data_IF_314012219179
#
_entry.id   IF_314012219179
#
_cell.length_a   1.000
_cell.length_b   1.000
_cell.length_c   1.000
_cell.angle_alpha   90.00
_cell.angle_beta   90.00
_cell.angle_gamma   90.00
#
_symmetry.space_group_name_H-M   'P 1'
#
loop_
_entity.id
_entity.type
_entity.pdbx_description
1 polymer ?
#
# COMPACT_ATOMS: atom_id res chain seq x y z
N UNK A 1 -35.63 -45.10 9.66
CA UNK A 1 -35.50 -43.58 10.26
C UNK A 1 -34.13 -43.03 11.15
N UNK A 2 -33.31 -42.87 9.77
CA UNK A 2 -31.59 -42.96 10.31
C UNK A 2 -30.67 -42.91 8.91
N UNK A 3 -31.30 -41.67 8.01
CA UNK A 3 -30.71 -41.10 6.49
C UNK A 3 -30.72 -39.74 6.21
N UNK A 4 -31.47 -39.13 6.63
CA UNK A 4 -32.06 -37.67 6.30
C UNK A 4 -30.86 -36.63 6.83
N UNK A 5 -29.69 -36.99 7.87
CA UNK A 5 -28.85 -35.92 8.38
C UNK A 5 -27.53 -35.79 7.86
N UNK A 6 -27.28 -36.71 7.56
CA UNK A 6 -26.15 -36.71 6.14
C UNK A 6 -25.58 -36.10 5.15
N UNK A 7 -26.87 -35.59 4.48
CA UNK A 7 -27.21 -34.69 3.31
C UNK A 7 -26.68 -33.54 3.26
N UNK A 8 -27.34 -32.91 4.48
CA UNK A 8 -27.13 -31.45 4.98
C UNK A 8 -25.75 -30.80 5.69
N UNK A 9 -24.99 -31.43 5.99
CA UNK A 9 -24.03 -31.74 6.19
C UNK A 9 -22.31 -31.21 5.09
N UNK A 10 -23.23 -32.11 3.86
CA UNK A 10 -22.45 -32.32 2.57
C UNK A 10 -22.26 -31.16 1.79
N UNK A 11 -23.74 -30.76 1.52
CA UNK A 11 -24.27 -29.77 0.97
C UNK A 11 -23.80 -28.21 1.45
N UNK A 12 -23.60 -28.03 2.46
CA UNK A 12 -23.22 -26.87 3.26
C UNK A 12 -21.55 -26.89 3.08
N UNK A 13 -20.66 -27.76 2.89
CA UNK A 13 -19.22 -27.60 3.05
C UNK A 13 -19.00 -27.48 1.11
N UNK A 14 -20.33 -27.70 0.30
CA UNK A 14 -19.93 -27.03 -1.17
C UNK A 14 -20.29 -25.55 -1.46
N UNK A 15 -21.00 -25.14 -0.74
CA UNK A 15 -21.39 -23.91 -0.50
C UNK A 15 -20.09 -22.89 0.02
N UNK A 16 -19.78 -22.72 0.89
CA UNK A 16 -18.72 -22.37 1.34
C UNK A 16 -17.09 -22.52 0.70
N UNK A 17 -17.37 -23.39 -0.62
CA UNK A 17 -15.88 -23.43 -1.72
C UNK A 17 -16.41 -22.28 -2.61
N UNK A 18 -17.68 -22.93 -2.93
CA UNK A 18 -18.13 -21.31 -4.46
C UNK A 18 -18.24 -19.67 -3.72
N UNK A 19 -18.30 -19.18 -2.39
CA UNK A 19 -18.40 -18.17 -1.85
C UNK A 19 -16.64 -17.87 -2.21
N UNK A 20 -15.65 -18.41 -2.13
CA UNK A 20 -14.04 -17.72 -2.40
C UNK A 20 -14.07 -17.61 -3.92
N UNK A 21 -14.69 -18.40 -4.95
CA UNK A 21 -14.34 -18.17 -6.30
C UNK A 21 -15.33 -17.01 -6.54
N UNK A 22 -16.08 -16.48 -5.95
CA UNK A 22 -16.82 -15.58 -7.10
C UNK A 22 -16.04 -13.92 -6.18
N UNK A 23 -15.56 -13.32 -6.01
CA UNK A 23 -14.83 -12.34 -5.63
C UNK A 23 -14.03 -12.01 -6.41
N UNK A 24 -13.27 -13.63 -7.53
CA UNK A 24 -12.10 -13.10 -8.75
C UNK A 24 -13.02 -12.53 -9.71
N UNK A 25 -14.24 -12.87 -9.42
CA UNK A 25 -15.35 -12.51 -11.47
C UNK A 25 -15.36 -11.00 -11.03
N UNK A 26 -15.07 -10.07 -10.64
CA UNK A 26 -15.08 -8.09 -10.64
C UNK A 26 -14.12 -7.51 -11.17
N UNK A 27 -12.79 -8.18 -11.48
CA UNK A 27 -11.95 -7.48 -11.84
C UNK A 27 -10.77 -8.60 -12.93
N UNK A 28 -11.13 -8.58 -14.11
CA UNK A 28 -10.57 -8.62 -15.45
C UNK A 28 -8.85 -8.99 -15.35
N UNK A 29 -8.66 -9.99 -14.50
CA UNK A 29 -7.25 -10.22 -14.61
C UNK A 29 -7.20 -11.63 -14.12
N UNK A 30 -6.38 -12.56 -14.42
CA UNK A 30 -6.57 -13.82 -13.97
C UNK A 30 -5.78 -13.94 -12.90
N UNK A 31 -6.31 -14.34 -11.45
CA UNK A 31 -5.12 -14.35 -10.06
C UNK A 31 -4.39 -15.71 -10.88
N UNK A 32 -2.91 -15.04 -11.11
CA UNK A 32 -1.75 -15.83 -10.91
C UNK A 32 -1.59 -16.27 -8.95
N UNK A 33 -1.77 -17.87 -8.90
CA UNK A 33 -1.91 -18.79 -8.15
C UNK A 33 -0.63 -18.20 -7.28
N UNK A 34 0.63 -17.98 -7.93
CA UNK A 34 1.80 -18.33 -7.83
C UNK A 34 2.81 -17.05 -8.16
N UNK A 35 1.95 -15.32 -8.46
CA UNK A 35 2.23 -14.22 -8.58
C UNK A 35 2.49 -13.82 -6.91
N UNK A 36 3.65 -13.25 -6.42
CA UNK A 36 3.95 -12.43 -5.32
C UNK A 36 2.76 -11.96 -4.95
N UNK A 37 1.94 -12.49 -4.29
CA UNK A 37 0.67 -11.93 -3.54
C UNK A 37 0.95 -10.65 -2.68
N UNK A 38 0.92 -8.90 -3.15
CA UNK A 38 0.45 -8.32 -2.75
C UNK A 38 1.66 -7.85 -1.60
N UNK A 39 2.79 -7.43 -1.94
CA UNK A 39 3.48 -6.18 -1.60
C UNK A 39 2.95 -5.29 -1.04
N UNK A 40 2.56 -4.51 0.14
CA UNK A 40 1.64 -3.32 1.08
C UNK A 40 2.89 -2.51 1.44
N UNK A 41 2.65 -1.38 0.36
CA UNK A 41 3.21 -0.17 0.82
C UNK A 41 2.35 0.75 1.26
N UNK A 42 2.28 1.61 1.92
CA UNK A 42 1.58 2.42 2.40
C UNK A 42 2.60 3.99 2.67
N UNK A 43 2.32 5.03 1.68
CA UNK A 43 2.76 6.06 2.32
C UNK A 43 1.68 7.40 3.00
N UNK A 44 2.17 7.82 4.29
CA UNK A 44 1.26 8.50 5.08
C UNK A 44 2.54 9.58 5.29
N UNK A 45 1.26 11.15 5.32
CA UNK A 45 1.78 12.14 5.35
C UNK A 45 1.92 12.35 7.25
N UNK A 46 2.90 12.96 7.45
CA UNK A 46 2.70 13.64 8.84
C UNK A 46 1.57 14.81 9.12
N UNK A 47 1.43 15.08 10.15
CA UNK A 47 0.12 15.82 10.84
C UNK A 47 0.64 17.21 10.34
N UNK A 48 1.74 17.58 10.04
CA UNK A 48 2.26 19.13 9.45
C UNK A 48 2.71 19.08 7.75
N UNK A 49 2.73 18.21 7.27
CA UNK A 49 2.26 17.93 5.58
C UNK A 49 1.07 18.73 5.39
N UNK A 50 1.21 19.82 4.20
CA UNK A 50 0.24 20.55 3.58
C UNK A 50 -1.00 19.09 3.26
N UNK A 51 -1.74 19.79 3.74
CA UNK A 51 -3.13 18.66 3.50
C UNK A 51 -3.59 18.88 1.78
N UNK A 52 -3.17 19.43 1.03
CA UNK A 52 -3.86 19.96 -0.07
C UNK A 52 -2.51 18.68 -1.47
N UNK A 53 -1.61 18.10 -0.53
CA UNK A 53 -0.96 17.43 -1.63
C UNK A 53 -1.73 16.05 -1.95
N UNK A 54 -1.34 15.91 -3.20
CA UNK A 54 -1.84 14.69 -3.71
C UNK A 54 -0.63 13.56 -4.42
N UNK A 55 -1.00 12.51 -4.71
CA UNK A 55 0.18 11.66 -4.91
C UNK A 55 -0.30 10.15 -5.40
N UNK A 56 0.23 9.77 -6.40
CA UNK A 56 -0.40 8.92 -7.37
C UNK A 56 1.12 8.16 -7.23
N UNK A 57 0.77 6.52 -7.19
CA UNK A 57 2.27 5.38 -7.91
C UNK A 57 1.93 4.93 -9.54
N UNK A 58 3.08 4.48 -9.91
CA UNK A 58 2.58 3.88 -11.29
C UNK A 58 3.86 2.99 -11.51
N UNK A 59 3.38 1.61 -12.57
CA UNK A 59 4.39 0.88 -12.72
C UNK A 59 3.74 -0.43 -13.00
N UNK A 60 4.36 -1.07 -13.54
CA UNK A 60 3.56 -2.92 -13.91
C UNK A 60 3.64 -3.33 -12.57
N UNK A 61 1.94 -4.03 -13.15
CA UNK A 61 1.45 -4.32 -11.54
C UNK A 61 1.82 -3.71 -10.43
N UNK A 62 1.64 -2.08 -10.73
CA UNK A 62 1.06 -1.77 -9.29
C UNK A 62 -0.02 -1.40 -9.17
N UNK A 63 -0.70 -1.76 -8.31
CA UNK A 63 -2.23 -0.79 -7.53
C UNK A 63 -2.62 0.07 -6.63
N UNK A 64 -2.77 1.03 -6.54
CA UNK A 64 -2.65 2.33 -5.74
C UNK A 64 -4.30 2.49 -5.50
N UNK A 65 -4.52 3.10 -4.11
CA UNK A 65 -5.69 3.62 -3.54
C UNK A 65 -5.54 4.61 -2.81
N UNK A 66 -6.38 5.66 -3.20
CA UNK A 66 -5.67 7.33 -2.15
C UNK A 66 -6.72 7.12 -1.58
N UNK A 67 -6.34 7.43 0.20
CA UNK A 67 -7.57 7.97 1.04
C UNK A 67 -7.15 9.61 2.13
N UNK A 68 -7.72 9.53 2.84
CA UNK A 68 -7.21 10.60 4.11
C UNK A 68 -6.97 9.38 5.32
N UNK A 69 -6.15 9.90 6.25
CA UNK A 69 -5.82 9.13 7.61
C UNK A 69 -7.06 9.72 8.42
N UNK A 70 -7.52 9.23 9.88
CA UNK A 70 -8.21 9.92 10.75
C UNK A 70 -7.81 11.39 11.17
N UNK A 71 -6.33 11.81 10.77
CA UNK A 71 -6.29 13.25 10.42
C UNK A 71 -6.07 13.93 9.93
N UNK A 72 -6.82 13.74 8.44
CA UNK A 72 -7.50 14.30 7.06
C UNK A 72 -5.88 14.01 6.17
N UNK A 73 -4.78 13.98 7.08
CA UNK A 73 -3.58 13.62 5.79
C UNK A 73 -3.56 12.67 4.79
N UNK A 74 -3.32 12.84 3.65
CA UNK A 74 -3.07 12.13 2.92
C UNK A 74 -2.66 10.48 3.37
N UNK A 75 -2.81 9.51 2.28
CA UNK A 75 -2.41 7.90 2.71
C UNK A 75 -2.63 7.74 0.95
N UNK A 76 -1.44 6.95 0.63
CA UNK A 76 -1.57 6.58 -0.37
C UNK A 76 -0.58 4.87 0.19
N UNK A 77 -1.81 4.15 -0.21
CA UNK A 77 -1.79 2.58 -0.44
C UNK A 77 -1.53 2.13 -1.82
N UNK A 78 0.03 1.55 -1.71
CA UNK A 78 0.22 1.06 -3.39
C UNK A 78 0.71 -0.60 -2.91
N UNK A 79 -0.38 -1.72 -3.70
CA UNK A 79 -0.21 -2.89 -3.65
C UNK A 79 0.32 -3.17 -5.15
N UNK A 80 0.10 -4.94 -4.84
CA UNK A 80 0.70 -5.57 -5.81
C UNK A 80 2.47 -5.75 -5.87
N UNK A 81 2.68 -4.65 -7.15
CA UNK A 81 4.23 -4.65 -7.29
C UNK A 81 4.85 -3.15 -6.46
N UNK A 82 4.34 -3.05 -5.49
CA UNK A 82 5.57 -1.84 -4.83
C UNK A 82 6.73 -1.22 -4.56
N UNK A 83 7.46 -2.71 -5.01
CA UNK A 83 8.64 -2.10 -4.68
C UNK A 83 9.02 -1.23 -6.57
N UNK A 84 8.39 -1.36 -7.64
CA UNK A 84 8.61 -0.95 -8.46
C UNK A 84 8.58 0.08 -8.84
N UNK A 85 6.85 0.34 -8.37
CA UNK A 85 6.62 1.66 -8.09
C UNK A 85 7.09 3.04 -8.00
N UNK A 86 6.66 3.75 -9.07
CA UNK A 86 7.06 5.46 -9.37
C UNK A 86 5.67 6.36 -8.54
N UNK A 87 6.86 6.69 -7.82
CA UNK A 87 5.49 7.61 -6.76
C UNK A 87 5.86 9.11 -6.97
N UNK A 88 5.05 9.62 -7.36
CA UNK A 88 4.80 10.85 -7.60
C UNK A 88 3.55 12.21 -6.89
N UNK A 89 3.66 13.25 -6.09
CA UNK A 89 3.25 13.97 -5.23
C UNK A 89 3.12 15.20 -6.20
N UNK A 90 1.82 15.50 -6.02
CA UNK A 90 2.11 17.32 -6.84
C UNK A 90 0.84 18.01 -5.33
N UNK A 91 1.28 19.26 -5.81
CA UNK A 91 0.33 20.57 -5.20
C UNK A 91 -0.40 21.08 -6.08
N UNK A 92 -1.10 21.66 -6.02
CA UNK A 92 -2.24 23.16 -6.56
C UNK A 92 -1.45 24.49 -7.16
N UNK A 93 -0.26 24.61 -5.93
CA UNK A 93 1.09 25.89 -5.88
C UNK A 93 1.76 25.31 -7.42
N UNK A 94 1.29 23.97 -8.03
CA UNK A 94 2.29 24.08 -9.03
C UNK A 94 4.04 22.77 -8.75
N UNK A 95 4.22 22.82 -7.21
CA UNK A 95 4.99 21.77 -6.40
C UNK A 95 4.80 20.31 -7.02
N UNK A 96 6.05 20.00 -7.22
CA UNK A 96 6.00 18.10 -7.54
C UNK A 96 7.14 17.74 -6.89
N UNK A 97 6.43 16.95 -6.72
CA UNK A 97 7.79 15.50 -5.72
C UNK A 97 7.89 14.29 -6.15
N UNK A 98 9.23 13.57 -5.86
CA UNK A 98 9.05 11.75 -6.15
C UNK A 98 9.75 11.37 -4.96
N UNK A 99 9.57 10.50 -4.70
CA UNK A 99 10.06 9.07 -4.05
C UNK A 99 10.49 7.91 -4.29
N UNK A 100 11.85 7.25 -4.15
CA UNK A 100 12.14 5.73 -4.70
C UNK A 100 12.08 4.98 -2.93
N UNK A 101 11.75 5.32 -2.16
CA UNK A 101 11.77 4.32 -0.53
C UNK A 101 11.33 3.72 -0.60
N UNK A 102 10.37 3.28 -1.68
CA UNK A 102 9.46 2.28 -1.71
C UNK A 102 10.44 0.59 -2.43
N UNK A 103 11.61 1.12 -3.20
CA UNK A 103 12.20 0.42 -3.97
C UNK A 103 13.46 0.14 -2.81
N UNK A 104 13.73 0.53 -1.49
CA UNK A 104 15.04 0.43 -0.99
C UNK A 104 14.67 0.03 0.50
N UNK A 105 13.49 -0.84 0.33
CA UNK A 105 13.14 -1.68 1.70
C UNK A 105 12.55 -3.05 0.36
N UNK A 106 13.03 -3.88 2.16
CA UNK A 106 12.21 -4.97 1.39
C UNK A 106 10.61 -5.40 2.17
N UNK A 107 9.58 -6.45 1.17
CA UNK A 107 8.69 -6.80 1.74
C UNK A 107 8.44 -7.95 1.82
N UNK A 108 7.82 -8.17 2.55
CA UNK A 108 7.36 -9.99 2.93
C UNK A 108 5.75 -9.95 2.68
N UNK A 109 5.70 -11.09 2.67
CA UNK A 109 3.93 -11.81 3.23
C UNK A 109 3.19 -11.50 4.12
N UNK A 110 4.06 -11.18 5.11
CA UNK A 110 3.87 -11.14 6.48
C UNK A 110 2.90 -10.06 6.87
N UNK A 111 3.90 -8.62 6.53
CA UNK A 111 3.24 -7.31 7.07
C UNK A 111 3.75 -6.47 6.16
N UNK A 112 2.67 -5.28 6.37
CA UNK A 112 2.70 -4.14 5.84
C UNK A 112 4.32 -2.94 6.06
N UNK A 113 4.69 -2.07 4.68
CA UNK A 113 5.73 -1.01 4.84
C UNK A 113 4.90 0.12 4.98
N UNK A 114 5.10 0.45 6.12
CA UNK A 114 4.57 1.67 6.70
C UNK A 114 5.81 3.20 6.18
N UNK A 115 5.55 4.32 5.47
CA UNK A 115 6.68 5.04 5.17
C UNK A 115 5.47 6.51 5.41
N UNK A 116 6.38 7.13 6.55
CA UNK A 116 5.45 8.46 7.03
C UNK A 116 6.52 9.79 6.81
N UNK A 117 5.92 10.62 5.64
CA UNK A 117 6.75 11.80 5.00
C UNK A 117 6.33 12.85 5.85
N UNK A 118 7.83 13.39 6.80
CA UNK A 118 8.13 14.85 7.29
C UNK A 118 8.38 15.53 6.33
N UNK A 119 6.85 15.95 5.69
CA UNK A 119 6.91 17.09 4.62
C UNK A 119 7.25 18.41 5.08
N UNK A 120 8.03 19.49 5.19
CA UNK A 120 7.88 20.40 6.13
C UNK A 120 7.18 21.48 4.09
N UNK A 121 6.34 22.67 4.50
CA UNK A 121 5.92 24.01 3.56
C UNK A 121 7.42 24.31 3.16
N UNK A 122 7.14 24.73 2.14
CA UNK A 122 8.22 25.30 1.17
C UNK A 122 9.10 24.48 1.16
N UNK A 123 9.44 23.09 1.50
CA UNK A 123 10.78 22.63 1.54
C UNK A 123 11.01 21.65 0.48
N UNK A 124 12.40 21.66 0.00
CA UNK A 124 12.98 21.14 -1.27
C UNK A 124 12.81 19.79 -1.22
N UNK A 125 12.87 18.97 -0.22
CA UNK A 125 13.54 17.61 -0.04
C UNK A 125 12.43 17.33 1.65
N UNK A 126 11.96 16.34 1.61
CA UNK A 126 11.56 15.79 2.73
C UNK A 126 12.45 14.28 3.63
N UNK A 127 12.44 14.05 4.99
CA UNK A 127 12.71 12.66 5.52
C UNK A 127 11.83 11.65 5.49
N UNK A 128 11.99 10.80 4.76
CA UNK A 128 10.80 9.59 5.21
C UNK A 128 11.27 8.45 6.44
N UNK A 129 10.58 8.04 7.55
CA UNK A 129 10.64 7.20 8.53
C UNK A 129 9.88 6.10 7.89
N UNK A 130 10.57 5.50 7.99
CA UNK A 130 9.73 3.49 7.18
C UNK A 130 9.77 2.51 8.52
N UNK A 131 8.40 2.42 9.06
CA UNK A 131 8.35 1.03 9.85
C UNK A 131 7.62 -0.26 9.30
N UNK A 132 8.26 -1.51 9.65
CA UNK A 132 7.41 -2.71 9.28
C UNK A 132 6.63 -3.69 10.27
N UNK A 133 5.54 -3.75 9.86
CA UNK A 133 4.89 -4.94 10.77
C UNK A 133 5.52 -6.35 10.28
N UNK A 134 5.90 -6.77 11.76
CA UNK A 134 6.43 -8.09 11.75
C UNK A 134 7.23 -8.43 12.16
N UNK A 135 8.50 -7.79 12.30
CA UNK A 135 9.78 -8.06 12.55
C UNK A 135 10.02 -7.71 13.78
N UNK A 136 9.67 -8.78 14.65
CA UNK A 136 9.92 -9.45 16.26
C UNK A 136 11.27 -8.56 16.33
N UNK A 137 10.86 -7.77 17.70
CA UNK A 137 11.94 -7.52 18.55
C UNK A 137 12.93 -5.92 18.30
N UNK A 138 12.42 -5.49 16.91
CA UNK A 138 12.92 -3.73 17.23
C UNK A 138 12.26 -3.39 15.71
N UNK A 139 10.80 -2.12 16.99
CA UNK A 139 10.53 -1.61 15.94
C UNK A 139 11.35 0.05 15.43
N UNK A 140 12.93 -0.30 15.34
CA UNK A 140 13.65 0.77 14.82
C UNK A 140 13.08 1.35 13.49
N UNK A 141 12.51 2.01 13.74
CA UNK A 141 12.11 3.20 12.44
C UNK A 141 13.45 3.32 11.60
N UNK A 142 13.53 2.99 9.93
CA UNK A 142 14.94 3.62 9.43
C UNK A 142 13.74 4.80 8.92
N UNK A 143 15.40 5.71 9.06
CA UNK A 143 14.80 7.23 8.37
C UNK A 143 15.30 7.37 7.09
N UNK A 144 15.02 7.43 6.06
CA UNK A 144 16.18 8.33 4.71
C UNK A 144 15.41 9.22 4.58
N UNK A 145 16.66 9.93 4.86
CA UNK A 145 17.11 11.70 4.34
C UNK A 145 17.24 12.15 3.44
N UNK A 146 16.02 12.76 2.60
CA UNK A 146 16.17 13.49 1.57
C UNK A 146 15.66 12.56 0.57
N UNK A 147 15.04 11.76 1.17
CA UNK A 147 14.36 11.06 -0.05
C UNK A 147 12.69 10.73 -0.55
N UNK A 148 12.36 11.99 0.09
CA UNK A 148 11.16 12.37 -0.90
C UNK A 148 11.51 14.15 -1.30
N UNK A 149 11.51 14.42 -2.64
CA UNK A 149 12.77 15.54 -3.06
C UNK A 149 11.72 16.07 -4.14
N UNK A 150 11.49 17.40 -4.27
CA UNK A 150 11.20 18.28 -4.99
C UNK A 150 11.36 17.91 -6.41
N UNK A 151 10.88 17.72 -7.54
CA UNK A 151 11.29 17.76 -9.02
C UNK A 151 12.01 19.19 -9.31
N UNK A 152 12.98 18.97 -9.99
CA UNK A 152 13.72 20.48 -10.63
C UNK A 152 13.22 20.58 -12.12
N UNK A 153 12.39 21.22 -12.49
CA UNK A 153 12.09 21.28 -13.86
C UNK A 153 13.31 22.21 -15.12
#
# INVERSE_FOLDING_TARGET
MMSWMNRIGLTLMAAAAAAMIAADAFAGEPSQPFAPTAEKFYLKFSVFAPADIRCDATGPGVRTKVSRSVTGAPLLRITGNASDAQIQCWRPDGSRYTTDVNRKVSYNAAGAVWATVMLQTGGDAASVMVERDGEQDRLVPTIYSGAFVKVRE
#
